data_IF_674363017447
#
_entry.id   IF_674363017447
#
_cell.length_a   1.000
_cell.length_b   1.000
_cell.length_c   1.000
_cell.angle_alpha   90.00
_cell.angle_beta   90.00
_cell.angle_gamma   90.00
#
_symmetry.space_group_name_H-M   'P 1'
#
loop_
_entity.id
_entity.type
_entity.pdbx_description
1 polymer ?
#
# COMPACT_ATOMS: atom_id res chain seq x y z
N UNK A 1 -10.87 4.41 23.92
CA UNK A 1 -9.99 4.56 23.04
C UNK A 1 -8.71 6.10 23.11
N UNK A 2 -7.42 5.84 23.84
CA UNK A 2 -6.69 7.37 23.96
C UNK A 2 -6.34 7.31 21.88
N UNK A 3 -6.54 8.43 21.99
CA UNK A 3 -6.10 9.56 20.89
C UNK A 3 -4.44 9.70 21.05
N UNK A 4 -4.49 9.91 22.19
CA UNK A 4 -2.97 10.39 22.15
C UNK A 4 -1.75 9.54 21.70
N UNK A 5 -0.57 9.91 21.51
CA UNK A 5 0.52 9.00 21.13
C UNK A 5 1.55 9.29 22.61
N UNK A 6 2.03 8.07 22.51
CA UNK A 6 2.79 7.55 23.66
C UNK A 6 4.34 7.98 23.34
N UNK A 7 5.17 8.21 24.30
CA UNK A 7 6.40 8.79 23.88
C UNK A 7 7.15 8.20 23.07
N UNK A 8 6.88 6.91 22.65
CA UNK A 8 7.88 6.45 21.40
C UNK A 8 7.22 6.48 20.26
N UNK A 9 6.04 6.29 20.02
CA UNK A 9 5.23 6.87 19.03
C UNK A 9 5.59 8.08 18.22
N UNK A 10 5.65 9.54 19.81
CA UNK A 10 6.03 10.69 19.10
C UNK A 10 7.31 10.55 18.44
N UNK A 11 8.30 10.21 19.31
CA UNK A 11 9.51 10.20 19.11
C UNK A 11 10.40 9.09 17.09
N UNK A 12 8.96 8.04 17.12
CA UNK A 12 8.96 7.56 15.78
C UNK A 12 8.18 8.69 14.74
N UNK A 13 7.54 9.02 14.75
CA UNK A 13 6.70 10.11 13.92
C UNK A 13 7.87 11.31 13.73
N UNK A 14 8.18 12.11 14.53
CA UNK A 14 9.74 12.54 14.45
C UNK A 14 10.66 12.55 13.59
N UNK A 15 10.78 10.89 13.61
CA UNK A 15 12.06 10.69 12.76
C UNK A 15 11.23 10.80 11.43
N UNK A 16 10.41 9.59 11.46
CA UNK A 16 9.92 9.72 9.84
C UNK A 16 9.57 10.45 9.37
N UNK A 17 9.33 12.11 9.92
CA UNK A 17 8.77 13.22 9.06
C UNK A 17 10.03 13.38 9.05
N UNK A 18 11.17 13.76 10.41
CA UNK A 18 12.25 14.09 9.25
C UNK A 18 12.42 13.49 8.06
N UNK A 19 12.88 12.29 7.86
CA UNK A 19 13.15 11.20 6.58
C UNK A 19 12.58 11.74 5.69
N UNK A 20 11.49 11.64 5.84
CA UNK A 20 10.12 12.28 4.73
C UNK A 20 10.90 13.57 3.87
N UNK A 21 10.50 14.60 4.83
CA UNK A 21 10.91 15.77 4.44
C UNK A 21 12.68 16.02 3.57
N UNK A 22 13.40 15.34 4.61
CA UNK A 22 14.98 15.47 3.84
C UNK A 22 15.37 14.70 2.88
N UNK A 23 14.87 13.30 3.01
CA UNK A 23 15.76 12.86 2.36
C UNK A 23 14.27 11.83 1.15
N UNK A 24 13.16 12.44 1.36
CA UNK A 24 12.10 11.84 0.30
C UNK A 24 11.43 12.97 -0.46
N UNK A 25 10.95 13.90 0.15
CA UNK A 25 10.25 15.48 -0.55
C UNK A 25 11.44 15.61 -1.50
N UNK A 26 12.99 15.94 -1.58
CA UNK A 26 13.77 16.28 -2.61
C UNK A 26 13.52 15.49 -3.73
N UNK A 27 13.40 14.13 -3.80
CA UNK A 27 13.49 13.36 -5.21
C UNK A 27 11.86 13.36 -5.34
N UNK A 28 11.05 13.32 -4.82
CA UNK A 28 9.72 12.87 -4.97
C UNK A 28 9.42 13.38 -6.67
N UNK A 29 9.42 14.20 -7.59
CA UNK A 29 9.31 15.49 -8.50
C UNK A 29 10.56 14.32 -9.69
N UNK A 30 11.14 13.98 -9.35
CA UNK A 30 12.16 13.65 -10.57
C UNK A 30 11.91 11.81 -10.42
N UNK A 31 11.45 11.43 -8.81
CA UNK A 31 11.19 10.18 -9.10
C UNK A 31 9.41 9.96 -9.94
N UNK A 32 8.83 10.52 -9.87
CA UNK A 32 7.69 10.71 -10.60
C UNK A 32 7.83 10.83 -12.13
N UNK A 33 8.72 11.92 -12.66
CA UNK A 33 8.76 12.55 -14.08
C UNK A 33 9.51 11.49 -14.87
N UNK A 34 10.88 10.97 -13.98
CA UNK A 34 11.50 10.12 -14.42
C UNK A 34 10.71 8.09 -14.71
N UNK A 35 9.79 8.45 -13.85
CA UNK A 35 9.27 7.18 -13.66
C UNK A 35 9.98 6.05 -12.85
N UNK A 36 11.11 6.02 -12.23
CA UNK A 36 11.82 5.58 -11.65
C UNK A 36 11.28 5.26 -10.22
N UNK A 37 12.07 3.70 -9.75
CA UNK A 37 11.77 3.13 -8.43
C UNK A 37 12.94 4.38 -7.61
N UNK A 38 12.61 4.68 -6.54
CA UNK A 38 13.35 5.43 -5.71
C UNK A 38 14.03 4.14 -4.49
N UNK A 39 15.03 3.67 -5.45
CA UNK A 39 15.97 2.38 -4.31
C UNK A 39 16.55 2.95 -3.30
N UNK A 40 17.59 3.92 -3.80
CA UNK A 40 18.00 4.87 -3.04
C UNK A 40 17.72 5.27 -1.13
N UNK A 41 16.28 5.70 -1.54
CA UNK A 41 14.93 6.13 -0.77
C UNK A 41 14.60 4.60 0.29
N UNK A 42 14.58 3.31 -0.28
CA UNK A 42 14.09 2.11 -0.05
C UNK A 42 15.24 1.85 0.89
N UNK A 43 16.64 1.64 0.29
CA UNK A 43 17.87 1.35 1.39
C UNK A 43 17.95 1.76 2.57
N UNK A 44 17.73 3.64 2.39
CA UNK A 44 17.75 4.24 3.67
C UNK A 44 16.76 3.53 4.93
N UNK A 45 15.48 3.57 3.88
CA UNK A 45 14.10 2.97 5.07
C UNK A 45 14.68 1.61 5.52
N UNK A 46 15.37 0.79 5.17
CA UNK A 46 15.64 -0.09 5.78
C UNK A 46 16.91 -0.46 6.36
N UNK A 47 17.59 0.27 6.43
CA UNK A 47 18.96 0.76 7.35
C UNK A 47 18.22 1.24 8.92
N UNK A 48 17.05 2.29 8.52
CA UNK A 48 16.36 2.70 9.69
C UNK A 48 15.53 2.45 10.25
N UNK A 49 15.05 0.31 10.07
CA UNK A 49 14.08 -0.21 10.11
C UNK A 49 12.50 -0.20 9.87
N UNK A 50 12.46 0.75 8.85
CA UNK A 50 10.96 1.02 8.31
C UNK A 50 10.45 -0.04 7.61
N UNK A 51 11.39 -1.13 7.06
CA UNK A 51 10.78 -1.91 6.29
C UNK A 51 10.32 -3.19 7.11
N UNK A 52 10.60 -2.97 8.32
CA UNK A 52 10.03 -4.22 9.00
C UNK A 52 9.87 -3.64 10.45
N UNK A 53 8.72 -2.57 10.25
CA UNK A 53 8.09 -2.14 11.72
C UNK A 53 6.96 -3.25 12.06
N UNK A 54 6.02 -3.98 12.11
CA UNK A 54 5.57 -4.34 12.76
C UNK A 54 6.30 -6.05 12.86
N UNK A 55 7.14 -6.43 12.10
CA UNK A 55 8.07 -7.28 12.40
C UNK A 55 8.84 -8.07 14.00
N UNK A 56 8.45 -8.82 14.39
CA UNK A 56 9.01 -9.20 15.93
C UNK A 56 10.79 -9.18 15.85
N UNK A 57 11.09 -8.52 16.60
CA UNK A 57 12.79 -8.58 16.77
C UNK A 57 13.44 -10.16 16.74
N UNK A 58 12.42 -11.04 16.99
CA UNK A 58 13.09 -12.11 16.37
C UNK A 58 13.18 -12.78 15.48
N UNK A 59 12.12 -11.83 14.34
CA UNK A 59 12.87 -12.29 13.09
C UNK A 59 13.82 -10.75 12.64
N UNK A 60 14.39 -10.13 13.26
CA UNK A 60 15.18 -9.17 12.91
C UNK A 60 13.70 -7.99 12.42
N UNK A 61 12.96 -8.00 13.22
CA UNK A 61 12.13 -6.53 12.61
C UNK A 61 12.44 -5.24 13.78
N UNK A 62 11.62 -4.61 13.92
CA UNK A 62 11.53 -3.23 14.78
C UNK A 62 10.59 -4.03 15.86
N UNK A 63 9.79 -4.60 15.57
CA UNK A 63 8.90 -4.88 17.03
C UNK A 63 7.70 -3.69 17.26
N UNK A 64 7.74 -2.98 16.05
CA UNK A 64 6.27 -2.16 16.51
C UNK A 64 5.27 -2.49 16.37
N UNK A 65 4.31 -1.59 16.05
CA UNK A 65 3.14 -1.82 15.94
C UNK A 65 2.38 -0.96 14.55
N UNK A 66 1.11 -1.68 14.15
CA UNK A 66 0.42 -1.47 12.74
C UNK A 66 0.24 0.06 13.28
N UNK A 67 0.20 0.75 14.18
CA UNK A 67 -0.06 2.14 14.42
C UNK A 67 1.34 2.65 14.00
N UNK A 68 2.15 2.72 14.38
CA UNK A 68 3.80 3.06 13.81
C UNK A 68 3.89 2.74 12.29
N UNK A 69 3.38 1.84 11.75
CA UNK A 69 2.87 1.39 10.19
C UNK A 69 2.70 2.28 9.49
N UNK A 70 1.33 2.46 10.27
CA UNK A 70 0.57 3.45 9.28
C UNK A 70 1.28 5.00 9.39
N UNK A 71 1.60 5.44 10.60
CA UNK A 71 2.25 6.47 11.02
C UNK A 71 3.50 6.46 9.45
N UNK A 72 4.28 5.83 9.31
CA UNK A 72 5.32 5.67 8.67
C UNK A 72 4.54 5.80 7.05
N UNK A 73 3.34 5.19 6.83
CA UNK A 73 3.28 5.20 5.41
C UNK A 73 2.37 6.45 5.02
N UNK A 74 1.92 7.14 6.04
CA UNK A 74 0.95 8.66 5.93
C UNK A 74 2.16 9.60 5.97
N UNK A 75 3.24 9.55 6.71
CA UNK A 75 4.14 10.53 6.32
C UNK A 75 5.25 10.12 5.03
N UNK A 76 5.28 9.32 4.70
CA UNK A 76 5.64 8.84 3.32
C UNK A 76 4.51 9.56 2.22
N UNK A 77 3.66 9.15 2.32
CA UNK A 77 2.81 9.87 0.93
C UNK A 77 2.43 11.17 1.95
N UNK A 78 2.88 11.43 2.07
CA UNK A 78 2.31 12.79 2.70
C UNK A 78 3.88 13.74 1.56
N UNK A 79 4.50 13.36 1.30
CA UNK A 79 5.42 13.72 0.34
C UNK A 79 5.87 13.24 -1.13
N UNK A 80 5.47 11.49 -1.12
CA UNK A 80 5.54 11.18 -2.26
C UNK A 80 4.77 9.80 -1.83
N UNK A 81 3.67 9.74 -2.34
CA UNK A 81 2.57 8.89 -2.84
C UNK A 81 3.64 6.88 -3.14
N UNK A 82 4.83 7.48 -4.05
CA UNK A 82 5.35 6.36 -4.72
C UNK A 82 6.06 5.85 -3.30
N UNK A 83 6.96 6.45 -2.63
CA UNK A 83 7.41 5.77 -1.63
C UNK A 83 6.86 4.76 -0.41
N UNK A 84 5.13 5.90 -0.37
CA UNK A 84 4.43 5.29 0.83
C UNK A 84 4.20 3.90 -0.03
N UNK A 85 3.54 3.85 -0.94
CA UNK A 85 2.91 2.38 -1.45
C UNK A 85 4.30 0.88 -1.88
N UNK A 86 5.54 1.83 -1.84
CA UNK A 86 6.72 0.60 -1.70
C UNK A 86 6.28 0.06 -0.35
N UNK A 87 6.28 0.60 0.47
CA UNK A 87 6.59 0.25 1.97
C UNK A 87 4.97 -0.60 2.41
N UNK A 88 3.83 0.10 1.60
CA UNK A 88 2.62 -0.23 2.15
C UNK A 88 2.86 -1.87 1.97
N UNK A 89 2.93 -1.76 0.50
CA UNK A 89 2.78 -3.16 -0.05
C UNK A 89 4.14 -4.62 0.35
N UNK A 90 4.79 -4.06 0.38
CA UNK A 90 6.17 -4.81 1.43
C UNK A 90 5.72 -5.29 2.57
N UNK A 91 4.96 -4.47 3.11
CA UNK A 91 4.53 -4.56 4.59
C UNK A 91 3.51 -5.66 4.57
N UNK A 92 2.29 -5.44 4.12
CA UNK A 92 1.12 -5.53 4.44
C UNK A 92 0.69 -6.50 3.57
N UNK A 93 1.19 -6.85 2.27
CA UNK A 93 0.74 -7.36 1.29
C UNK A 93 1.81 -8.66 1.34
N UNK A 94 3.18 -8.85 1.74
CA UNK A 94 4.26 -9.61 1.53
C UNK A 94 4.83 -10.00 3.16
N UNK A 95 4.85 -8.96 3.77
CA UNK A 95 5.75 -9.87 4.99
C UNK A 95 4.53 -10.31 5.79
N UNK A 96 3.16 -9.46 6.17
CA UNK A 96 1.95 -10.13 6.71
C UNK A 96 1.88 -11.28 6.82
N UNK A 97 1.27 -11.56 5.15
CA UNK A 97 0.66 -13.52 4.81
C UNK A 97 1.47 -14.25 5.76
N UNK A 98 2.96 -13.80 5.38
CA UNK A 98 4.06 -14.92 5.93
C UNK A 98 4.17 -15.08 7.37
N UNK A 99 4.08 -13.93 8.18
CA UNK A 99 3.90 -13.87 9.35
C UNK A 99 2.76 -14.49 9.89
N UNK A 100 1.99 -14.53 9.68
CA UNK A 100 0.30 -14.66 9.64
C UNK A 100 0.30 -16.49 9.74
N UNK A 101 0.82 -16.92 8.50
CA UNK A 101 0.29 -17.94 7.77
C UNK A 101 2.09 -18.78 7.30
N UNK A 102 3.24 -18.18 7.56
CA UNK A 102 3.96 -19.25 7.35
C UNK A 102 4.77 -20.11 8.46
N UNK A 103 5.21 -21.70 8.18
CA UNK A 103 5.79 -22.22 9.17
C UNK A 103 7.58 -21.44 9.84
N UNK A 104 8.25 -21.97 10.83
CA UNK A 104 8.71 -21.40 11.85
C UNK A 104 9.75 -21.42 10.53
N UNK A 105 10.36 -22.31 9.67
CA UNK A 105 11.67 -22.34 8.79
C UNK A 105 11.04 -21.16 7.90
N UNK A 106 9.61 -20.90 7.05
CA UNK A 106 9.86 -19.82 6.36
C UNK A 106 9.87 -18.33 6.70
N UNK A 107 9.59 -18.28 8.23
CA UNK A 107 9.67 -17.02 8.96
C UNK A 107 10.95 -17.10 8.92
N UNK A 108 11.71 -17.64 9.57
CA UNK A 108 13.30 -17.19 9.58
C UNK A 108 13.94 -17.18 8.28
N UNK A 109 13.78 -17.82 6.93
CA UNK A 109 14.08 -17.77 6.32
C UNK A 109 13.51 -16.40 5.06
N UNK A 110 12.66 -15.84 5.41
CA UNK A 110 12.21 -14.55 4.56
C UNK A 110 12.37 -13.29 5.14
N UNK A 111 11.36 -13.55 6.67
CA UNK A 111 11.51 -12.59 7.32
C UNK A 111 12.93 -11.55 7.96
N UNK A 112 13.78 -12.50 8.21
CA UNK A 112 15.10 -10.86 8.48
C UNK A 112 15.52 -10.73 7.26
N UNK A 113 15.50 -10.87 5.90
CA UNK A 113 15.62 -9.93 4.81
C UNK A 113 14.80 -9.34 4.36
N UNK A 114 13.39 -9.59 4.49
CA UNK A 114 12.58 -8.74 4.07
C UNK A 114 12.25 -7.53 5.08
N UNK A 115 12.38 -7.76 6.58
CA UNK A 115 12.58 -7.08 7.55
C UNK A 115 13.73 -5.99 7.56
N UNK A 116 14.89 -6.03 6.81
CA UNK A 116 15.93 -5.19 6.87
C UNK A 116 16.13 -3.87 5.63
N UNK A 117 15.19 -4.83 4.94
CA UNK A 117 14.84 -4.30 3.53
C UNK A 117 16.13 -4.64 2.23
N UNK A 118 16.90 -5.76 2.64
CA UNK A 118 17.78 -6.27 1.93
C UNK A 118 16.59 -7.28 0.33
N UNK A 119 15.66 -7.38 0.83
CA UNK A 119 14.40 -8.29 -0.16
C UNK A 119 13.76 -7.03 0.40
N UNK A 120 12.82 -6.79 -0.92
CA UNK A 120 11.38 -6.11 -1.54
C UNK A 120 10.82 -7.46 -1.68
N UNK A 121 9.80 -7.51 -0.85
CA UNK A 121 8.39 -8.16 -1.08
C UNK A 121 7.12 -7.71 -2.34
N UNK A 122 6.75 -8.62 -2.96
CA UNK A 122 5.53 -8.25 -3.36
C UNK A 122 4.32 -9.32 -3.47
N UNK A 123 3.00 -8.93 -4.22
CA UNK A 123 2.01 -9.80 -4.21
C UNK A 123 1.16 -10.18 -5.39
N UNK A 124 1.10 -11.19 -5.50
CA UNK A 124 0.53 -11.66 -6.91
C UNK A 124 -0.97 -12.51 -6.65
N UNK A 125 -2.15 -11.68 -6.89
CA UNK A 125 -3.02 -11.90 -7.00
C UNK A 125 -3.56 -11.68 -7.77
N UNK A 126 -3.53 -10.04 -8.77
CA UNK A 126 -4.87 -10.05 -9.99
C UNK A 126 -4.47 -10.45 -11.45
N UNK A 127 -5.48 -11.35 -12.06
CA UNK A 127 -4.84 -11.62 -13.43
C UNK A 127 -5.49 -10.56 -14.60
N UNK A 128 -5.19 -10.72 -16.11
CA UNK A 128 -6.26 -9.75 -17.03
C UNK A 128 -7.74 -9.91 -16.48
N UNK A 129 -8.05 -11.33 -16.44
CA UNK A 129 -9.68 -11.36 -16.22
C UNK A 129 -10.09 -12.01 -14.94
N UNK A 130 -9.16 -11.05 -13.84
CA UNK A 130 -9.51 -11.90 -12.31
C UNK A 130 -9.22 -10.43 -11.69
N UNK A 131 -9.94 -9.45 -11.58
CA UNK A 131 -9.13 -8.03 -10.42
C UNK A 131 -10.42 -8.23 -9.49
N UNK A 132 -11.50 -7.47 -9.58
CA UNK A 132 -12.39 -7.38 -8.37
C UNK A 132 -13.04 -8.82 -8.20
N UNK A 133 -13.34 -9.66 -9.30
CA UNK A 133 -13.46 -11.09 -8.97
C UNK A 133 -12.13 -11.91 -9.28
N UNK A 134 -11.67 -12.23 -7.81
CA UNK A 134 -10.14 -12.49 -7.31
C UNK A 134 -10.41 -14.01 -7.51
N UNK A 135 -11.65 -14.57 -7.43
CA UNK A 135 -12.31 -16.13 -7.51
C UNK A 135 -11.86 -16.80 -9.08
N UNK A 136 -12.25 -15.53 -9.76
CA UNK A 136 -11.93 -16.19 -11.41
C UNK A 136 -10.62 -16.53 -11.65
N UNK A 137 -9.38 -16.49 -10.65
CA UNK A 137 -8.23 -16.59 -11.53
C UNK A 137 -7.89 -18.38 -12.00
N UNK A 138 -6.99 -17.54 -13.03
CA UNK A 138 -6.39 -18.65 -14.33
C UNK A 138 -5.15 -19.50 -13.99
N UNK A 139 -3.69 -19.05 -13.67
CA UNK A 139 -2.87 -19.63 -13.01
C UNK A 139 -2.85 -20.42 -12.16
N UNK A 140 -2.53 -21.64 -12.36
CA UNK A 140 -2.58 -22.79 -12.04
C UNK A 140 -1.17 -23.41 -11.16
N UNK A 141 -1.29 -23.94 -10.59
CA UNK A 141 0.14 -24.98 -9.71
C UNK A 141 -0.77 -26.87 -9.60
N UNK A 142 0.42 -27.07 -10.49
CA UNK A 142 0.13 -28.48 -10.07
C UNK A 142 1.17 -29.04 -9.20
N UNK A 143 0.64 -30.18 -8.64
CA UNK A 143 1.55 -31.23 -7.97
C UNK A 143 2.49 -32.33 -8.80
N UNK A 144 4.03 -31.88 -8.72
CA UNK A 144 4.61 -32.82 -9.04
C UNK A 144 6.10 -33.95 -8.43
N UNK A 145 4.88 -34.02 -7.31
CA UNK A 145 5.23 -35.07 -6.14
C UNK A 145 6.49 -34.36 -5.23
N UNK A 146 7.84 -33.71 -5.33
CA UNK A 146 8.63 -33.15 -5.01
C UNK A 146 8.70 -31.83 -5.27
N UNK A 147 7.85 -30.91 -5.99
CA UNK A 147 8.03 -29.50 -6.39
C UNK A 147 6.56 -29.36 -6.61
N UNK A 148 6.20 -28.01 -6.82
CA UNK A 148 4.81 -27.85 -7.26
C UNK A 148 5.40 -26.95 -8.96
N UNK A 149 4.47 -26.57 -10.41
CA UNK A 149 4.75 -26.74 -11.13
C UNK A 149 3.86 -25.68 -11.57
N UNK A 150 4.16 -24.13 -11.56
CA UNK A 150 3.15 -22.97 -11.54
C UNK A 150 2.95 -22.55 -13.16
N UNK A 151 1.95 -22.12 -13.69
CA UNK A 151 1.89 -22.00 -15.07
C UNK A 151 1.02 -20.51 -15.22
N UNK A 152 0.67 -19.48 -15.59
CA UNK A 152 0.21 -18.65 -15.86
C UNK A 152 0.62 -17.14 -15.86
N UNK A 153 -0.10 -15.78 -15.29
CA UNK A 153 0.22 -14.89 -15.23
C UNK A 153 -0.42 -13.79 -13.82
N UNK A 154 0.08 -12.89 -13.81
CA UNK A 154 -0.01 -12.20 -12.68
C UNK A 154 0.18 -10.28 -13.07
N UNK A 155 -0.77 -9.62 -12.79
CA UNK A 155 -0.86 -8.41 -13.24
C UNK A 155 -0.77 -7.46 -12.37
N UNK A 156 -0.34 -5.95 -12.17
CA UNK A 156 -0.09 -4.79 -12.04
C UNK A 156 0.49 -5.42 -10.43
N UNK A 157 1.34 -5.90 -10.69
CA UNK A 157 1.79 -6.14 -9.34
C UNK A 157 3.22 -5.11 -8.86
N UNK A 158 2.69 -4.72 -7.56
CA UNK A 158 3.30 -3.93 -6.99
C UNK A 158 4.67 -4.31 -6.58
N UNK A 159 6.06 -3.49 -6.84
CA UNK A 159 7.19 -3.79 -6.83
C UNK A 159 8.22 -4.74 -7.11
N UNK A 160 7.13 -4.93 -8.03
CA UNK A 160 7.64 -6.59 -8.91
C UNK A 160 8.98 -6.50 -9.55
N UNK A 161 9.49 -5.53 -10.09
CA UNK A 161 10.72 -5.43 -10.65
C UNK A 161 12.13 -5.38 -9.64
N UNK A 162 11.52 -4.90 -8.29
CA UNK A 162 12.67 -5.02 -7.69
C UNK A 162 12.49 -5.53 -6.46
N UNK A 163 11.38 -6.24 -6.40
CA UNK A 163 10.81 -7.79 -5.50
C UNK A 163 11.64 -9.24 -5.66
N UNK A 164 12.30 -9.57 -4.57
CA UNK A 164 13.10 -10.64 -4.36
C UNK A 164 11.87 -11.74 -4.20
N UNK A 165 10.89 -12.15 -3.21
CA UNK A 165 9.87 -12.56 -2.56
C UNK A 165 8.94 -12.02 -3.33
N UNK A 166 7.94 -13.23 -3.58
CA UNK A 166 6.54 -13.12 -4.35
C UNK A 166 5.78 -13.70 -3.84
N UNK A 167 4.11 -13.02 -3.18
CA UNK A 167 3.33 -14.03 -2.33
C UNK A 167 2.42 -14.39 -3.66
N UNK A 168 2.49 -15.35 -4.36
CA UNK A 168 1.40 -16.08 -5.27
C UNK A 168 0.08 -16.96 -5.09
N UNK A 169 -1.45 -16.09 -5.32
CA UNK A 169 -1.84 -17.51 -5.63
C UNK A 169 -2.33 -18.04 -6.43
N UNK A 170 -2.32 -19.14 -6.50
CA UNK A 170 -2.13 -20.15 -8.15
C UNK A 170 -3.51 -21.54 -7.71
N UNK A 171 -4.02 -21.75 -8.92
CA UNK A 171 -5.13 -22.64 -8.85
C UNK A 171 -5.15 -24.27 -8.26
N UNK A 172 -4.73 -24.80 -7.71
CA UNK A 172 -4.44 -26.16 -7.67
C UNK A 172 -5.66 -27.25 -7.54
N UNK A 173 -7.09 -27.04 -7.24
CA UNK A 173 -7.90 -27.85 -7.57
C UNK A 173 -9.43 -26.71 -8.42
N UNK A 174 -9.64 -27.07 -9.50
CA UNK A 174 -10.61 -26.09 -10.08
C UNK A 174 -11.98 -26.45 -9.73
N UNK A 175 -11.93 -27.80 -9.24
CA UNK A 175 -13.51 -28.60 -8.94
C UNK A 175 -13.82 -27.29 -7.76
N UNK A 176 -12.64 -27.41 -7.03
CA UNK A 176 -12.96 -26.70 -5.40
C UNK A 176 -13.44 -25.26 -5.93
N UNK A 177 -13.46 -24.79 -6.43
CA UNK A 177 -13.80 -23.23 -6.53
C UNK A 177 -12.41 -22.28 -5.77
N UNK A 178 -12.91 -21.30 -4.77
CA UNK A 178 -12.11 -20.87 -4.28
C UNK A 178 -11.28 -21.24 -2.68
N UNK A 179 -12.02 -22.67 -2.77
CA UNK A 179 -11.22 -23.81 -1.81
C UNK A 179 -10.01 -24.32 -2.58
N UNK A 180 -10.04 -24.43 -3.65
CA UNK A 180 -8.82 -24.96 -4.60
C UNK A 180 -8.22 -23.68 -4.96
N UNK A 181 -8.02 -22.86 -4.49
CA UNK A 181 -6.74 -21.78 -4.24
C UNK A 181 -5.59 -21.55 -3.53
N UNK A 182 -4.53 -22.06 -3.72
CA UNK A 182 -3.65 -22.12 -2.74
C UNK A 182 -2.53 -21.08 -2.98
N UNK A 183 -2.18 -20.62 -1.70
CA UNK A 183 -1.02 -19.60 -1.79
C UNK A 183 0.76 -20.29 -1.83
N UNK A 184 1.43 -19.51 -2.41
CA UNK A 184 2.57 -20.32 -2.67
C UNK A 184 3.74 -18.68 -2.63
N UNK A 185 5.07 -18.98 -1.52
CA UNK A 185 5.93 -18.03 -1.64
C UNK A 185 6.90 -18.38 -2.81
N UNK A 186 7.18 -17.65 -4.13
CA UNK A 186 8.10 -17.70 -5.15
C UNK A 186 8.88 -16.71 -4.96
N UNK A 187 10.52 -17.05 -5.26
CA UNK A 187 11.42 -16.65 -5.29
C UNK A 187 11.94 -15.89 -6.77
N UNK A 188 12.58 -14.84 -7.15
CA UNK A 188 12.79 -14.01 -8.09
C UNK A 188 13.51 -15.03 -9.38
N UNK A 189 14.48 -16.06 -8.85
CA UNK A 189 15.43 -16.82 -9.60
C UNK A 189 15.08 -18.06 -9.78
N UNK A 190 13.59 -18.50 -9.11
CA UNK A 190 13.15 -20.12 -9.78
C UNK A 190 13.10 -20.11 -10.88
N UNK A 191 13.36 -21.30 -11.50
CA UNK A 191 13.11 -21.71 -12.79
C UNK A 191 11.73 -21.62 -13.63
N UNK A 192 11.62 -20.73 -14.64
CA UNK A 192 9.96 -20.65 -15.09
C UNK A 192 9.56 -19.33 -14.63
N UNK A 193 10.06 -18.54 -13.95
CA UNK A 193 9.81 -17.32 -13.24
C UNK A 193 10.04 -15.89 -13.86
N UNK A 194 9.37 -15.46 -14.53
CA UNK A 194 10.11 -13.91 -15.22
C UNK A 194 9.27 -12.73 -14.93
N UNK A 195 9.46 -11.66 -15.18
CA UNK A 195 8.77 -10.42 -14.79
C UNK A 195 9.08 -10.15 -16.03
N UNK A 196 7.37 -9.93 -16.30
CA UNK A 196 7.10 -8.88 -17.49
C UNK A 196 6.80 -7.28 -17.63
N UNK A 197 6.05 -7.06 -18.59
CA UNK A 197 6.15 -5.39 -19.07
C UNK A 197 5.83 -4.76 -17.60
N UNK A 198 6.34 -3.60 -17.52
CA UNK A 198 6.35 -2.18 -16.78
C UNK A 198 5.27 -1.54 -17.16
N UNK A 199 4.36 -1.47 -16.35
CA UNK A 199 2.69 -0.52 -16.76
C UNK A 199 3.39 1.10 -16.75
N UNK A 200 3.13 1.59 -17.57
CA UNK A 200 2.80 3.11 -17.95
C UNK A 200 1.82 3.63 -17.02
N UNK A 201 1.69 4.11 -15.98
CA UNK A 201 0.76 4.44 -14.58
C UNK A 201 0.25 6.21 -14.94
N UNK A 202 -1.20 6.73 -14.54
CA UNK A 202 -1.18 7.96 -14.62
C UNK A 202 -0.66 8.63 -13.35
N UNK A 203 -0.65 7.87 -11.98
CA UNK A 203 -0.44 8.70 -11.17
C UNK A 203 0.58 6.94 -10.51
N UNK A 204 1.66 7.67 -9.26
CA UNK A 204 2.25 6.37 -8.44
C UNK A 204 3.45 6.15 -9.58
N UNK A 205 4.22 6.93 -10.29
CA UNK A 205 4.63 6.57 -11.85
C UNK A 205 6.06 5.77 -11.21
N UNK A 206 6.43 6.30 -9.98
CA UNK A 206 8.22 5.67 -9.86
C UNK A 206 7.71 3.91 -9.12
N UNK A 207 6.46 4.07 -9.26
CA UNK A 207 6.00 2.39 -8.26
C UNK A 207 6.09 1.24 -9.40
N UNK A 208 6.86 0.47 -9.14
CA UNK A 208 7.26 -0.63 -9.92
C UNK A 208 6.75 -1.71 -9.94
N UNK A 209 5.32 -1.05 -11.11
CA UNK A 209 4.37 -2.04 -11.52
C UNK A 209 4.61 -2.89 -12.71
N UNK A 210 4.89 -4.36 -12.51
CA UNK A 210 4.61 -4.88 -13.57
C UNK A 210 3.83 -6.46 -13.57
N UNK A 211 3.68 -7.27 -14.88
CA UNK A 211 3.26 -8.34 -14.86
C UNK A 211 4.42 -9.46 -14.48
N UNK A 212 3.70 -10.60 -13.48
CA UNK A 212 4.33 -11.76 -13.14
C UNK A 212 4.16 -12.84 -14.51
N UNK A 213 5.15 -13.48 -15.32
CA UNK A 213 4.90 -14.72 -15.66
C UNK A 213 5.49 -16.38 -15.10
N UNK A 214 4.47 -17.12 -15.75
CA UNK A 214 4.85 -18.40 -14.96
C UNK A 214 4.78 -19.38 -16.31
N UNK A 215 5.74 -19.79 -16.58
CA UNK A 215 6.25 -20.64 -17.59
C UNK A 215 6.95 -22.56 -16.75
N UNK A 216 6.01 -23.17 -16.44
CA UNK A 216 6.33 -24.19 -16.12
C UNK A 216 7.28 -23.98 -14.60
N UNK A 217 7.10 -22.70 -14.33
CA UNK A 217 7.71 -22.24 -13.02
C UNK A 217 7.66 -23.34 -11.78
N UNK A 218 8.88 -24.04 -11.49
CA UNK A 218 9.26 -25.12 -10.06
C UNK A 218 9.39 -24.36 -9.05
N UNK A 219 8.42 -24.61 -8.13
CA UNK A 219 8.04 -24.04 -7.04
C UNK A 219 8.50 -25.33 -6.01
N UNK A 220 9.31 -25.30 -4.79
CA UNK A 220 9.68 -26.16 -3.81
C UNK A 220 8.63 -26.33 -2.95
N UNK A 221 8.45 -27.61 -2.18
CA UNK A 221 7.07 -28.13 -1.60
C UNK A 221 6.94 -27.00 -0.62
N UNK A 222 8.40 -27.07 0.04
CA UNK A 222 8.18 -25.98 1.76
C UNK A 222 7.46 -24.70 0.76
N UNK A 223 7.56 -24.13 -0.30
CA UNK A 223 7.07 -23.14 -0.54
C UNK A 223 5.78 -22.76 -0.45
N UNK A 224 4.64 -24.00 -0.19
CA UNK A 224 3.63 -23.95 0.15
C UNK A 224 3.21 -23.03 1.08
N UNK A 225 2.31 -21.91 1.17
CA UNK A 225 2.44 -20.62 2.46
C UNK A 225 0.56 -21.12 2.83
N UNK A 226 0.95 -21.54 4.16
CA UNK A 226 -0.69 -22.04 4.71
C UNK A 226 -0.67 -23.43 4.42
N UNK A 227 -2.15 -23.70 4.75
CA UNK A 227 -2.32 -25.18 4.07
C UNK A 227 -2.83 -25.07 2.82
N UNK A 228 -3.36 -25.96 1.91
CA UNK A 228 -3.71 -26.38 0.67
C UNK A 228 -4.80 -26.31 0.47
N UNK A 229 -5.37 -25.30 -0.43
CA UNK A 229 -6.79 -24.75 -0.66
C UNK A 229 -7.68 -23.69 0.16
N UNK A 230 -6.39 -23.26 1.11
CA UNK A 230 -6.50 -22.10 1.90
C UNK A 230 -6.07 -20.68 1.54
N UNK A 231 -5.57 -20.82 -0.05
CA UNK A 231 -5.24 -19.24 -0.52
C UNK A 231 -5.87 -18.24 -0.86
N UNK A 232 -7.09 -18.70 -0.84
CA UNK A 232 -8.32 -17.31 -1.15
C UNK A 232 -8.33 -17.24 0.48
N UNK A 233 -8.72 -17.46 1.12
CA UNK A 233 -8.78 -17.02 2.54
C UNK A 233 -7.54 -16.20 3.21
N UNK A 234 -6.19 -16.63 2.73
CA UNK A 234 -5.20 -16.00 3.31
C UNK A 234 -5.09 -14.47 2.29
N UNK A 235 -5.54 -14.74 0.71
CA UNK A 235 -5.59 -13.32 0.10
C UNK A 235 -6.79 -12.57 0.90
N UNK A 236 -7.50 -12.84 1.17
CA UNK A 236 -8.95 -11.62 1.56
C UNK A 236 -8.01 -11.33 3.21
N UNK A 237 -7.84 -11.62 3.92
CA UNK A 237 -7.21 -11.25 5.19
C UNK A 237 -6.07 -10.86 5.37
N UNK A 238 -5.49 -10.94 3.80
CA UNK A 238 -4.42 -9.97 3.14
C UNK A 238 -4.24 -8.56 3.27
N UNK A 239 -5.26 -8.77 2.12
CA UNK A 239 -6.25 -7.60 1.61
C UNK A 239 -6.78 -6.98 3.00
N UNK A 240 -7.42 -7.46 3.70
CA UNK A 240 -8.36 -6.39 4.72
C UNK A 240 -6.86 -5.59 5.66
N UNK A 241 -5.88 -6.31 6.04
CA UNK A 241 -4.83 -5.69 6.31
C UNK A 241 -4.06 -4.40 5.34
N UNK A 242 -4.28 -4.64 3.96
CA UNK A 242 -3.46 -3.91 2.58
C UNK A 242 -4.62 -2.45 2.77
N UNK A 243 -5.61 -2.71 3.36
CA UNK A 243 -6.93 -1.68 3.33
C UNK A 243 -6.57 -0.53 3.97
N UNK A 244 -6.14 -1.00 5.05
CA UNK A 244 -5.22 0.31 5.98
C UNK A 244 -4.30 0.89 5.95
N UNK A 245 -3.17 -0.11 4.93
CA UNK A 245 -2.24 0.58 4.60
C UNK A 245 -2.14 1.34 3.39
N UNK A 246 -3.57 1.55 2.67
CA UNK A 246 -4.16 2.35 1.32
C UNK A 246 -4.93 3.70 2.27
N UNK A 247 -5.47 3.02 3.34
CA UNK A 247 -6.38 4.15 3.48
C UNK A 247 -5.23 5.10 4.35
N UNK A 248 -4.29 5.14 4.99
CA UNK A 248 -3.09 5.46 5.46
C UNK A 248 -2.16 6.53 4.69
N UNK A 249 -2.27 5.82 3.29
CA UNK A 249 -1.28 6.40 1.79
C UNK A 249 -2.11 7.44 1.25
N UNK A 250 -3.54 7.28 1.01
CA UNK A 250 -4.54 8.32 0.60
C UNK A 250 -4.68 9.48 1.51
N UNK A 251 -4.65 9.43 3.08
CA UNK A 251 -4.57 10.27 4.05
C UNK A 251 -3.42 11.15 3.97
N UNK A 252 -2.13 10.89 3.66
CA UNK A 252 -1.32 11.24 3.50
C UNK A 252 -1.06 12.17 2.18
N UNK A 253 -1.49 11.66 1.02
CA UNK A 253 -1.25 12.25 0.01
C UNK A 253 -2.29 13.62 0.26
N UNK A 254 -3.64 13.10 0.76
CA UNK A 254 -4.62 14.35 1.43
C UNK A 254 -3.86 15.67 2.27
N UNK A 255 -2.92 15.30 3.34
CA UNK A 255 -2.32 15.62 4.20
C UNK A 255 -1.74 16.73 3.29
N UNK A 256 -0.69 16.16 2.62
CA UNK A 256 0.31 16.74 1.56
C UNK A 256 -0.45 17.82 0.72
N UNK A 257 -1.63 17.52 -0.16
CA UNK A 257 -1.87 18.39 -0.45
C UNK A 257 -2.62 19.74 0.06
N UNK A 258 -3.20 19.24 1.38
CA UNK A 258 -4.02 20.40 2.52
C UNK A 258 -2.48 21.72 3.02
N UNK A 259 -1.60 20.98 2.83
CA UNK A 259 -0.32 21.71 3.53
C UNK A 259 0.18 22.57 2.47
N UNK A 260 0.61 22.03 0.99
CA UNK A 260 0.65 22.88 0.00
C UNK A 260 -0.19 23.99 -0.35
N UNK A 261 -1.33 23.69 -0.15
CA UNK A 261 -2.49 24.55 -0.40
C UNK A 261 -2.51 25.74 0.71
N UNK A 262 -2.56 25.53 1.89
CA UNK A 262 -2.13 26.13 3.06
C UNK A 262 -1.65 27.17 2.93
N UNK A 263 0.07 26.76 2.23
CA UNK A 263 1.17 27.71 2.11
C UNK A 263 0.54 28.56 0.72
N UNK A 264 0.10 28.16 -0.32
CA UNK A 264 0.22 28.39 -1.53
C UNK A 264 -0.88 29.75 -1.15
N UNK A 265 -1.79 29.37 -0.65
CA UNK A 265 -2.76 30.32 -0.10
C UNK A 265 -2.91 31.50 0.57
N UNK A 266 -1.88 31.41 1.35
CA UNK A 266 -1.38 32.07 2.64
C UNK A 266 -0.07 33.81 1.58
N UNK A 267 0.56 32.75 0.80
CA UNK A 267 1.11 33.94 -0.07
C UNK A 267 0.71 34.49 -1.60
N UNK A 268 -0.16 33.26 -1.93
CA UNK A 268 -0.73 34.21 -3.21
C UNK A 268 -1.23 35.12 -2.66
N UNK A 269 -1.62 36.45 -3.31
CA UNK A 269 -2.01 37.56 -3.68
C UNK A 269 -3.34 38.18 -4.65
N UNK A 270 -4.20 38.15 -4.80
CA UNK A 270 -5.07 38.81 -5.38
C UNK A 270 -6.28 39.88 -5.32
N UNK A 271 -6.58 40.75 -5.92
CA UNK A 271 -7.45 41.77 -5.31
C UNK A 271 -7.06 42.05 -4.20
N UNK A 272 -5.71 42.84 -3.95
CA UNK A 272 -5.19 43.41 -3.09
C UNK A 272 -5.33 42.57 -1.59
N UNK A 273 -4.72 41.47 -1.29
CA UNK A 273 -4.96 40.32 -0.64
C UNK A 273 -4.50 39.05 -0.43
N UNK A 274 -4.21 38.76 0.13
CA UNK A 274 -4.04 36.96 0.18
C UNK A 274 -5.31 36.02 -0.16
N UNK A 275 -5.15 35.31 -0.91
CA UNK A 275 -6.48 34.16 -1.36
C UNK A 275 -7.10 33.56 0.44
N UNK A 276 -6.24 33.25 0.94
CA UNK A 276 -6.75 32.82 2.41
C UNK A 276 -7.60 33.72 2.96
N UNK A 277 -7.37 35.03 2.72
CA UNK A 277 -8.64 35.95 3.35
C UNK A 277 -10.08 35.97 2.79
N UNK A 278 -10.27 35.11 1.68
CA UNK A 278 -11.36 35.02 0.77
C UNK A 278 -12.47 33.70 1.73
N UNK A 279 -13.59 34.34 2.33
CA UNK A 279 -14.45 33.28 2.78
C UNK A 279 -14.67 32.18 2.10
N UNK A 280 -15.29 32.57 0.54
CA UNK A 280 -15.19 31.06 0.27
C UNK A 280 -14.23 30.12 0.48
N UNK A 281 -12.58 30.56 0.30
CA UNK A 281 -11.38 29.75 0.54
C UNK A 281 -11.51 29.43 2.12
N UNK A 282 -11.63 29.90 2.87
CA UNK A 282 -11.67 29.52 4.07
C UNK A 282 -12.73 28.75 4.64
N UNK A 283 -13.99 28.58 3.87
CA UNK A 283 -14.98 27.07 4.29
C UNK A 283 -14.52 26.27 3.45
N UNK A 284 -14.50 26.00 2.48
CA UNK A 284 -13.72 25.15 1.44
C UNK A 284 -12.49 24.18 2.59
N UNK A 285 -11.65 24.91 2.71
CA UNK A 285 -10.44 24.67 3.29
C UNK A 285 -10.94 23.81 5.12
N UNK A 286 -12.09 24.57 5.26
CA UNK A 286 -12.08 23.98 6.82
C UNK A 286 -13.10 22.92 6.86
N UNK A 287 -14.13 22.19 5.45
CA UNK A 287 -14.40 21.46 5.07
C UNK A 287 -13.47 20.61 4.67
N UNK A 288 -12.53 20.75 3.93
CA UNK A 288 -11.46 19.99 3.27
C UNK A 288 -10.69 18.90 5.05
N UNK A 289 -10.27 20.10 5.61
CA UNK A 289 -9.69 19.86 7.16
C UNK A 289 -10.28 18.82 8.33
N UNK A 290 -11.98 19.10 8.00
CA UNK A 290 -12.36 18.24 8.66
C UNK A 290 -12.64 16.72 8.46
N UNK A 291 -12.79 16.45 6.70
CA UNK A 291 -12.34 15.48 6.13
C UNK A 291 -11.22 14.90 6.63
N UNK A 292 -10.15 15.69 6.44
CA UNK A 292 -8.70 14.71 6.34
C UNK A 292 -8.62 14.42 7.89
N UNK A 293 -9.23 15.11 8.82
CA UNK A 293 -9.09 14.37 10.25
C UNK A 293 -9.84 13.16 11.16
N UNK A 294 -11.39 13.00 9.95
CA UNK A 294 -12.25 12.46 10.01
C UNK A 294 -11.26 10.94 9.58
N UNK A 295 -10.85 10.99 8.49
CA UNK A 295 -10.40 10.39 7.55
C UNK A 295 -9.35 9.68 9.08
N UNK A 296 -8.38 10.33 9.26
CA UNK A 296 -7.22 10.29 10.56
C UNK A 296 -7.48 9.07 11.09
N UNK A 297 -9.07 9.47 12.22
CA UNK A 297 -9.88 8.72 12.95
C UNK A 297 -10.32 7.51 12.44
N UNK A 298 -11.05 7.18 11.08
CA UNK A 298 -10.89 5.79 11.18
C UNK A 298 -9.68 4.80 10.66
N UNK A 299 -8.85 5.96 10.10
CA UNK A 299 -7.71 4.85 9.59
C UNK A 299 -6.83 4.69 11.18
N UNK A 300 -6.82 5.13 12.35
CA UNK A 300 -6.16 5.06 13.17
C UNK A 300 -7.16 3.52 14.23
N UNK A 301 -8.76 3.88 14.32
CA UNK A 301 -9.60 3.33 14.51
C UNK A 301 -9.45 1.67 14.19
N UNK A 302 -9.25 1.24 12.68
CA UNK A 302 -8.56 -0.03 12.21
C UNK A 302 -7.83 -0.41 12.64
N UNK A 303 -6.57 0.36 12.35
CA UNK A 303 -4.91 -0.18 12.82
C UNK A 303 -4.64 -0.29 14.38
N UNK A 304 -5.53 0.42 15.09
CA UNK A 304 -5.89 0.00 16.65
C UNK A 304 -6.80 -1.22 16.54
N UNK A 305 -7.87 -1.35 16.02
CA UNK A 305 -8.49 -2.91 16.44
C UNK A 305 -7.22 -4.14 15.57
N UNK A 306 -7.06 -3.92 14.71
CA UNK A 306 -5.75 -4.98 14.26
C UNK A 306 -4.70 -5.25 14.76
N UNK A 307 -3.92 -4.44 15.83
CA UNK A 307 -2.63 -4.36 16.72
C UNK A 307 -3.74 -5.24 18.38
N UNK A 308 -4.76 -4.68 18.60
CA UNK A 308 -5.53 -5.59 19.82
C UNK A 308 -5.89 -7.10 19.22
N UNK A 309 -5.79 -7.63 18.18
CA UNK A 309 -6.20 -8.53 18.06
C UNK A 309 -7.79 -8.79 17.51
N UNK A 310 -9.03 -7.34 17.50
CA UNK A 310 -10.15 -7.35 17.33
C UNK A 310 -10.58 -7.41 15.88
N UNK A 311 -11.91 -7.96 15.34
CA UNK A 311 -12.30 -8.01 14.20
C UNK A 311 -11.94 -6.75 13.61
N UNK A 312 -11.77 -6.42 12.20
CA UNK A 312 -11.52 -5.16 11.94
C UNK A 312 -11.85 -4.82 10.67
N UNK A 313 -11.93 -5.73 9.46
CA UNK A 313 -12.58 -5.98 7.91
C UNK A 313 -13.23 -4.86 7.70
N UNK A 314 -14.99 -4.61 8.55
CA UNK A 314 -15.27 -3.60 8.09
C UNK A 314 -14.87 -2.10 8.55
N UNK A 315 -14.37 -2.07 9.31
CA UNK A 315 -13.34 -0.91 9.91
C UNK A 315 -11.95 -0.25 8.83
N UNK A 316 -11.21 -1.05 8.32
CA UNK A 316 -10.41 -1.27 7.42
C UNK A 316 -11.12 -1.03 6.52
N UNK A 317 -12.45 -1.35 5.78
CA UNK A 317 -12.88 -0.88 4.40
C UNK A 317 -14.01 0.76 4.72
N UNK A 318 -14.28 0.62 5.65
CA UNK A 318 -14.43 2.44 5.79
C UNK A 318 -13.72 3.29 5.92
N UNK A 319 -12.46 2.69 6.64
CA UNK A 319 -11.09 3.93 6.50
C UNK A 319 -10.83 4.23 4.82
N UNK A 320 -10.47 2.58 4.49
CA UNK A 320 -10.28 3.03 2.55
C UNK A 320 -10.90 3.53 2.16
N UNK A 321 -12.27 3.26 2.11
CA UNK A 321 -13.57 4.04 1.27
C UNK A 321 -13.41 5.63 1.30
N UNK A 322 -13.48 6.22 3.15
CA UNK A 322 -13.41 7.34 3.38
C UNK A 322 -12.58 8.25 2.89
N UNK A 323 -10.95 7.60 2.94
CA UNK A 323 -9.62 8.15 2.81
C UNK A 323 -9.30 8.15 1.54
N UNK A 324 -9.92 7.30 0.60
CA UNK A 324 -9.56 7.71 -0.74
C UNK A 324 -10.64 8.47 -1.58
N UNK A 325 -11.80 8.78 -1.31
CA UNK A 325 -12.99 9.87 -1.41
C UNK A 325 -12.31 10.71 -1.17
N UNK A 326 -11.69 11.44 0.30
CA UNK A 326 -11.44 12.81 0.51
C UNK A 326 -10.25 12.65 0.10
N UNK A 327 -9.32 12.44 -0.05
CA UNK A 327 -8.20 12.26 -1.08
C UNK A 327 -8.24 12.60 -2.31
N UNK A 328 -8.86 12.17 -3.01
CA UNK A 328 -9.42 12.62 -4.19
C UNK A 328 -9.89 14.02 -4.65
N UNK A 329 -11.11 14.48 -3.58
CA UNK A 329 -11.73 15.83 -3.04
C UNK A 329 -10.43 16.47 -3.21
N UNK A 330 -9.97 16.32 -1.78
CA UNK A 330 -8.92 17.40 -1.60
C UNK A 330 -7.98 17.83 -2.78
N UNK A 331 -7.07 17.25 -3.15
CA UNK A 331 -6.10 16.94 -4.18
C UNK A 331 -6.81 17.95 -5.56
N UNK A 332 -8.16 17.40 -6.08
CA UNK A 332 -8.93 18.45 -6.83
C UNK A 332 -9.25 19.40 -6.28
N UNK A 333 -9.33 19.69 -5.86
CA UNK A 333 -9.60 21.40 -4.67
C UNK A 333 -8.19 22.12 -4.66
N UNK A 334 -6.84 21.33 -4.16
CA UNK A 334 -5.64 22.12 -4.21
C UNK A 334 -5.24 22.01 -5.56
N UNK A 335 -5.40 21.58 -6.77
CA UNK A 335 -5.05 22.50 -8.11
C UNK A 335 -5.96 23.64 -8.00
N UNK A 336 -7.06 23.18 -8.24
CA UNK A 336 -8.08 24.39 -8.23
C UNK A 336 -7.57 25.82 -7.38
N UNK A 337 -7.13 25.68 -6.01
CA UNK A 337 -6.85 26.54 -5.20
C UNK A 337 -5.21 27.15 -5.99
N UNK A 338 -4.74 26.49 -6.36
CA UNK A 338 -3.37 27.17 -7.09
C UNK A 338 -3.90 28.02 -8.54
N UNK A 339 -4.72 27.55 -8.66
CA UNK A 339 -5.17 28.54 -10.27
C UNK A 339 -4.43 27.54 -11.56
N UNK A 340 -3.84 28.52 -12.32
CA UNK A 340 -3.10 27.36 -13.60
C UNK A 340 -1.72 27.04 -13.23
N UNK A 341 -1.62 27.69 -12.18
CA UNK A 341 -0.20 27.16 -11.53
C UNK A 341 0.00 25.92 -10.98
N UNK A 342 -1.32 24.89 -10.45
CA UNK A 342 -2.23 23.99 -9.92
C UNK A 342 -2.52 22.71 -10.75
N UNK A 343 -1.87 23.37 -12.63
CA UNK A 343 -2.19 22.93 -14.02
C UNK A 343 -1.37 22.31 -14.10
N UNK A 344 0.13 23.26 -13.56
CA UNK A 344 1.60 23.10 -13.96
C UNK A 344 2.32 22.41 -13.05
N UNK A 345 3.51 21.76 -13.89
CA UNK A 345 4.68 20.48 -12.92
C UNK A 345 5.57 21.37 -11.86
N UNK A 346 4.99 23.11 -11.64
CA UNK A 346 6.07 23.57 -11.22
C UNK A 346 5.44 23.27 -9.17
N UNK A 347 4.19 23.03 -9.11
CA UNK A 347 4.05 22.52 -7.46
C UNK A 347 3.28 21.56 -7.95
N UNK A 348 3.68 20.95 -6.58
CA UNK A 348 3.19 19.35 -6.43
C UNK A 348 1.42 18.78 -6.34
N UNK A 349 1.01 19.51 -6.50
CA UNK A 349 -0.52 19.52 -6.15
C UNK A 349 -1.53 18.48 -7.40
N UNK A 350 -0.68 18.74 -8.55
CA UNK A 350 -1.15 17.73 -9.96
C UNK A 350 -0.67 16.37 -9.57
N UNK A 351 0.28 16.39 -9.40
CA UNK A 351 1.22 15.30 -8.82
C UNK A 351 0.31 14.17 -7.93
N UNK A 352 0.08 15.30 -6.98
CA UNK A 352 -0.64 14.68 -5.76
C UNK A 352 -2.34 13.93 -6.16
N UNK A 353 -3.08 14.87 -7.12
CA UNK A 353 -4.11 14.49 -7.68
C UNK A 353 -3.65 13.37 -8.47
N UNK A 354 -3.28 13.33 -9.16
CA UNK A 354 -2.74 11.65 -9.80
C UNK A 354 -2.71 10.41 -9.31
N UNK A 355 -1.97 11.02 -8.31
CA UNK A 355 -1.31 9.70 -6.99
C UNK A 355 -2.84 9.42 -6.25
N UNK A 356 -3.23 10.12 -6.12
CA UNK A 356 -4.67 9.92 -5.02
C UNK A 356 -5.50 9.03 -5.77
N UNK A 357 -5.74 8.88 -7.54
CA UNK A 357 -6.78 8.17 -7.97
C UNK A 357 -6.49 6.73 -7.60
N UNK A 358 -5.78 6.25 -7.70
CA UNK A 358 -5.42 5.10 -7.55
C UNK A 358 -6.05 4.41 -6.37
N UNK A 359 -5.54 5.35 -5.67
CA UNK A 359 -6.31 4.74 -3.52
C UNK A 359 -7.84 4.38 -3.60
N UNK A 360 -8.67 4.95 -4.89
CA UNK A 360 -9.86 4.38 -5.15
C UNK A 360 -10.28 3.19 -6.03
N UNK A 361 -8.57 2.73 -6.24
CA UNK A 361 -9.18 1.50 -7.39
C UNK A 361 -8.28 0.37 -6.81
N UNK A 362 -7.57 0.52 -6.29
CA UNK A 362 -6.24 -0.83 -6.28
C UNK A 362 -6.63 -1.49 -4.24
N UNK A 363 -6.61 -2.40 -4.35
CA UNK A 363 -6.75 -3.26 -2.87
C UNK A 363 -8.04 -3.14 -2.98
N UNK A 364 -9.14 -3.53 -3.83
CA UNK A 364 -10.32 -3.81 -4.16
C UNK A 364 -11.15 -1.97 -4.02
N UNK A 365 -11.91 -1.87 -5.29
CA UNK A 365 -12.31 -0.39 -5.61
C UNK A 365 -13.05 -0.23 -4.47
N UNK A 366 -13.77 1.51 -4.60
CA UNK A 366 -14.51 1.73 -3.43
C UNK A 366 -15.77 1.20 -3.22
N UNK A 367 -16.32 0.86 -4.50
CA UNK A 367 -17.54 -0.05 -4.60
C UNK A 367 -17.30 -1.77 -3.78
N UNK A 368 -16.11 -2.22 -3.72
CA UNK A 368 -16.10 -3.53 -3.41
C UNK A 368 -15.79 -3.11 -2.07
N UNK A 369 -15.33 -2.12 -1.01
CA UNK A 369 -15.24 -1.19 0.12
C UNK A 369 -16.78 -1.54 0.57
N UNK A 370 -17.69 -0.75 -0.23
CA UNK A 370 -19.24 -0.76 0.19
C UNK A 370 -19.77 -2.40 -0.01
N UNK A 371 -19.27 -3.20 -0.61
CA UNK A 371 -19.70 -4.36 -0.29
C UNK A 371 -19.27 -5.38 0.90
N UNK A 372 -18.26 -4.57 0.82
CA UNK A 372 -17.94 -5.16 1.93
C UNK A 372 -18.14 -4.92 3.72
N UNK A 373 -18.67 -3.44 3.44
CA UNK A 373 -19.21 -2.99 4.62
C UNK A 373 -21.10 -3.55 4.61
N UNK A 374 -21.27 -3.43 3.98
CA UNK A 374 -22.61 -4.16 3.82
C UNK A 374 -22.55 -5.43 4.03
N UNK A 375 -21.65 -6.30 3.72
CA UNK A 375 -21.98 -7.42 4.16
C UNK A 375 -21.46 -8.03 5.60
N UNK A 376 -20.78 -6.42 6.27
CA UNK A 376 -21.17 -6.74 8.38
C UNK A 376 -22.29 -6.03 8.55
N UNK A 377 -22.79 -5.56 7.24
CA UNK A 377 -23.89 -4.35 7.95
C UNK A 377 -24.93 -5.55 7.98
N UNK A 378 -25.29 -6.70 7.08
CA UNK A 378 -26.94 -7.24 7.23
C UNK A 378 -26.08 -8.69 7.37
N UNK A 379 -25.41 -9.48 8.09
CA UNK A 379 -24.80 -10.05 8.98
C UNK A 379 -26.02 -10.21 10.25
#
# INVERSE_FOLDING_TARGET
MDFSYSKTEQLFLQMVRSFAENEVKPLAAEVDEQERFPIETVQKMGKLGMMGIPVPKQYGGAGGTVQMYIMAVEELSRVCATTGVVLSAHTSLCIAPIMENGTEEQKMKYLPKLASGEWIGAFGLTEPNAGTDAAMQQTTAVDAGDHWVLNGSKIFITNASYANVFIVMAMTDKSLGTKGISAFIVERDMPGFSIGKKELKMGIRGSATCELIFENCIVPKENLLGPLGKGFNIAMKTLDGGRIGIASQALGIAQGAMDETVKYTKERKQFGRSIAKFQNTQFQMADLKTKVEAARLLVRSAAWKKDMGLPYSADAAMAKLFAAETAMEVTTKAVQFHGGYGYTREYPVERMMRDAKITEIYEGTSEVQRMVIAGHLFK
#
